data_IF_451719765384
#
_entry.id   IF_451719765384
#
_cell.length_a   1.000
_cell.length_b   1.000
_cell.length_c   1.000
_cell.angle_alpha   90.00
_cell.angle_beta   90.00
_cell.angle_gamma   90.00
#
_symmetry.space_group_name_H-M   'P 1'
#
loop_
_entity.id
_entity.type
_entity.pdbx_description
1 polymer ?
#
# COMPACT_ATOMS: atom_id res chain seq x y z
N UNK A 1 -9.81 21.05 22.04
CA UNK A 1 -8.41 20.66 22.15
C UNK A 1 -8.26 19.39 21.88
N UNK A 2 -8.45 18.52 23.01
CA UNK A 2 -8.28 17.44 23.80
C UNK A 2 -8.54 16.30 22.68
N UNK A 3 -10.30 16.51 22.20
CA UNK A 3 -11.07 15.34 20.97
C UNK A 3 -10.23 15.37 19.68
N UNK A 4 -9.81 16.46 18.89
CA UNK A 4 -8.71 16.79 18.30
C UNK A 4 -7.57 16.24 18.28
N UNK A 5 -7.10 16.16 19.24
CA UNK A 5 -5.95 15.15 19.55
C UNK A 5 -5.74 13.81 19.56
N UNK A 6 -6.92 13.23 19.90
CA UNK A 6 -6.99 12.01 19.74
C UNK A 6 -7.34 11.32 18.47
N UNK A 7 -8.39 12.32 17.31
CA UNK A 7 -8.58 11.74 15.90
C UNK A 7 -7.40 11.55 15.61
N UNK A 8 -6.12 12.28 15.74
CA UNK A 8 -4.64 12.58 15.34
C UNK A 8 -3.84 11.35 15.69
N UNK A 9 -4.02 10.84 16.40
CA UNK A 9 -2.87 9.30 16.75
C UNK A 9 -3.46 8.18 16.07
N UNK A 10 -3.41 8.03 14.58
CA UNK A 10 -2.96 6.88 14.19
C UNK A 10 -1.78 7.14 13.01
N UNK A 11 -0.97 5.45 13.12
CA UNK A 11 0.07 5.49 12.02
C UNK A 11 -0.05 5.86 10.74
N UNK A 12 -0.83 6.24 10.50
CA UNK A 12 -1.88 6.72 8.94
C UNK A 12 -1.69 7.80 9.13
N UNK A 13 -1.72 8.91 9.57
CA UNK A 13 -1.65 10.29 9.63
C UNK A 13 -0.22 10.70 10.19
N UNK A 14 0.31 9.89 11.29
CA UNK A 14 1.82 10.24 11.27
C UNK A 14 2.56 9.67 10.17
N UNK A 15 2.42 8.93 9.31
CA UNK A 15 3.14 8.37 7.78
C UNK A 15 2.80 9.44 7.14
N UNK A 16 1.30 10.60 6.96
CA UNK A 16 1.35 11.10 5.65
C UNK A 16 2.00 12.42 6.36
N UNK A 17 2.66 12.50 7.68
CA UNK A 17 3.21 13.87 7.93
C UNK A 17 4.89 13.98 7.86
N UNK A 18 5.03 12.55 7.26
CA UNK A 18 6.47 12.48 7.31
C UNK A 18 7.43 12.50 5.70
N UNK A 19 8.49 12.53 5.33
CA UNK A 19 9.08 12.71 4.19
C UNK A 19 9.16 10.82 3.94
N UNK A 20 9.32 10.72 2.91
CA UNK A 20 9.49 9.19 2.19
C UNK A 20 10.65 8.76 2.90
N UNK A 21 11.96 9.13 2.85
CA UNK A 21 13.20 8.93 3.91
C UNK A 21 12.79 8.51 4.93
N UNK A 22 11.98 8.93 5.93
CA UNK A 22 11.64 9.08 7.07
C UNK A 22 10.80 8.04 7.28
N UNK A 23 9.66 7.43 6.67
CA UNK A 23 8.57 6.63 6.60
C UNK A 23 9.42 5.86 6.62
N UNK A 24 10.29 5.54 5.27
CA UNK A 24 10.90 4.61 5.23
C UNK A 24 12.55 3.88 6.21
N UNK A 25 12.73 4.61 7.10
CA UNK A 25 13.73 4.44 8.16
C UNK A 25 12.96 3.98 9.28
N UNK A 26 11.48 4.28 9.73
CA UNK A 26 10.72 4.09 10.56
C UNK A 26 10.21 2.30 10.07
N UNK A 27 10.05 1.67 9.12
CA UNK A 27 9.45 0.40 8.44
C UNK A 27 10.57 -0.48 8.78
N UNK A 28 9.94 -1.80 8.93
CA UNK A 28 11.30 -3.06 8.85
C UNK A 28 12.00 -2.80 7.82
N UNK A 29 12.97 -3.17 8.29
CA UNK A 29 14.57 -3.15 7.24
C UNK A 29 14.16 -4.81 7.15
N UNK A 30 14.63 -4.87 5.64
CA UNK A 30 14.69 -5.97 4.82
C UNK A 30 15.61 -7.45 5.60
N UNK A 31 16.78 -6.95 5.59
CA UNK A 31 17.89 -7.68 6.49
C UNK A 31 17.77 -7.84 7.68
N UNK A 32 16.64 -7.03 8.57
CA UNK A 32 16.55 -7.26 10.33
C UNK A 32 15.07 -7.94 10.09
N UNK A 33 14.32 -7.97 8.97
CA UNK A 33 12.90 -8.84 9.13
C UNK A 33 12.96 -10.64 8.63
N UNK A 34 13.62 -10.25 7.18
CA UNK A 34 13.40 -11.39 6.64
C UNK A 34 15.16 -12.45 7.41
N UNK A 35 15.18 -13.11 8.46
CA UNK A 35 16.27 -13.87 8.86
C UNK A 35 16.74 -14.97 8.12
N UNK A 36 16.03 -15.55 7.13
CA UNK A 36 16.40 -16.83 6.41
C UNK A 36 15.10 -16.84 5.59
N UNK A 37 15.81 -17.21 4.29
CA UNK A 37 14.85 -17.84 3.32
C UNK A 37 15.36 -19.58 2.81
N UNK A 38 14.33 -20.44 2.36
CA UNK A 38 14.62 -21.59 2.14
C UNK A 38 13.87 -21.47 1.21
N UNK A 39 14.26 -21.77 -0.66
CA UNK A 39 13.17 -22.21 -1.26
C UNK A 39 13.55 -23.52 -2.10
N UNK A 40 12.55 -24.85 -2.90
CA UNK A 40 12.92 -25.58 -3.74
C UNK A 40 12.62 -25.50 -5.71
N UNK A 41 13.71 -25.95 -5.99
CA UNK A 41 13.17 -25.56 -7.66
C UNK A 41 13.21 -27.09 -8.20
N UNK A 42 13.08 -27.42 -8.85
CA UNK A 42 13.36 -28.73 -9.32
C UNK A 42 13.91 -29.99 -8.05
N UNK A 43 14.39 -30.63 -8.35
CA UNK A 43 15.32 -31.72 -7.30
C UNK A 43 16.36 -30.69 -5.86
N UNK A 44 16.54 -29.57 -6.15
CA UNK A 44 17.58 -28.92 -5.46
C UNK A 44 16.60 -27.76 -3.98
N UNK A 45 17.26 -28.44 -3.16
CA UNK A 45 17.09 -26.92 -1.48
C UNK A 45 17.91 -25.78 -1.73
N UNK A 46 17.97 -24.61 -1.83
CA UNK A 46 18.74 -23.43 -1.91
C UNK A 46 18.41 -22.55 -0.47
N UNK A 47 19.30 -22.07 0.30
CA UNK A 47 19.14 -21.56 1.62
C UNK A 47 19.91 -20.18 0.81
N UNK A 48 19.41 -18.70 1.16
CA UNK A 48 19.31 -17.83 0.79
C UNK A 48 19.94 -17.25 2.31
N UNK A 49 21.06 -15.91 1.50
CA UNK A 49 21.64 -15.57 2.86
C UNK A 49 20.55 -14.03 3.84
N UNK A 50 20.75 -14.04 4.75
CA UNK A 50 20.71 -12.79 5.51
C UNK A 50 19.39 -11.91 4.58
N UNK A 51 18.08 -11.34 4.70
CA UNK A 51 17.37 -10.55 3.76
C UNK A 51 17.23 -11.32 2.55
N UNK A 52 17.26 -12.52 2.73
CA UNK A 52 16.49 -13.88 1.29
C UNK A 52 18.13 -12.99 0.37
N UNK A 53 18.85 -12.95 -0.15
CA UNK A 53 19.57 -12.76 -1.05
C UNK A 53 20.53 -14.35 -1.66
N UNK A 54 19.58 -14.33 -3.01
CA UNK A 54 20.01 -14.80 -3.82
C UNK A 54 19.84 -14.38 -5.49
N UNK A 55 20.76 -15.11 -6.34
CA UNK A 55 20.42 -14.84 -7.84
C UNK A 55 18.98 -15.31 -8.28
N UNK A 56 18.50 -16.23 -7.83
CA UNK A 56 16.82 -16.62 -8.13
C UNK A 56 15.80 -15.68 -7.43
N UNK A 57 15.97 -15.20 -6.68
CA UNK A 57 14.81 -14.32 -5.75
C UNK A 57 15.56 -12.96 -5.91
N UNK A 58 14.45 -11.73 -5.98
CA UNK A 58 14.66 -10.70 -6.40
C UNK A 58 13.50 -9.92 -5.05
N UNK A 59 14.16 -9.17 -3.95
CA UNK A 59 13.67 -8.93 -2.89
C UNK A 59 13.64 -7.21 -3.30
N UNK A 60 12.16 -6.66 -3.17
CA UNK A 60 12.13 -5.28 -3.37
C UNK A 60 11.26 -4.77 -2.30
N UNK A 61 11.09 -3.45 -1.86
CA UNK A 61 10.27 -2.96 -1.05
C UNK A 61 9.24 -2.02 -1.78
N UNK A 62 8.27 -2.23 -0.69
CA UNK A 62 7.17 -0.62 -1.47
C UNK A 62 6.77 -0.31 0.19
N UNK A 63 6.50 1.11 -0.06
CA UNK A 63 5.81 2.19 1.40
C UNK A 63 4.33 1.99 1.06
N UNK A 64 4.04 1.60 2.40
CA UNK A 64 2.32 1.51 2.35
C UNK A 64 1.94 2.18 3.81
N UNK A 65 0.88 2.87 3.92
CA UNK A 65 0.46 4.26 4.99
C UNK A 65 0.46 2.86 5.94
N UNK A 66 -0.21 1.99 5.93
CA UNK A 66 -0.89 1.14 7.46
C UNK A 66 0.25 0.51 7.99
N UNK A 67 1.47 -0.23 7.08
CA UNK A 67 2.52 -0.95 6.99
C UNK A 67 3.83 -0.72 6.93
N UNK A 68 4.19 0.91 6.90
CA UNK A 68 4.95 1.46 6.25
C UNK A 68 6.20 0.44 5.27
N UNK A 69 7.32 -0.23 5.60
CA UNK A 69 7.94 -0.59 4.79
C UNK A 69 7.03 -2.27 4.68
N UNK A 70 6.76 -2.43 3.20
CA UNK A 70 6.09 -4.11 2.69
C UNK A 70 7.36 -4.49 1.72
N UNK A 71 7.71 -5.42 1.99
CA UNK A 71 8.61 -6.28 0.66
C UNK A 71 7.84 -7.19 0.07
N UNK A 72 8.29 -7.48 -1.19
CA UNK A 72 7.87 -7.89 -1.97
C UNK A 72 8.67 -9.15 -2.61
N UNK A 73 8.57 -10.23 -2.36
CA UNK A 73 9.94 -11.41 -2.94
C UNK A 73 9.18 -11.72 -4.50
N UNK A 74 10.10 -11.99 -5.28
CA UNK A 74 10.20 -12.26 -7.17
C UNK A 74 11.17 -13.30 -7.14
N UNK A 75 10.74 -14.36 -7.51
CA UNK A 75 11.31 -15.14 -8.17
C UNK A 75 11.70 -14.65 -10.13
N UNK A 76 13.13 -15.19 -10.45
CA UNK A 76 13.48 -14.89 -11.93
C UNK A 76 12.25 -15.67 -12.71
N UNK A 77 11.63 -14.74 -13.67
CA UNK A 77 10.77 -15.02 -14.61
C UNK A 77 11.08 -16.41 -15.43
N UNK A 78 12.84 -16.23 -16.06
CA UNK A 78 12.80 -17.47 -16.63
C UNK A 78 13.01 -18.87 -16.21
N UNK A 79 12.63 -19.15 -14.83
CA UNK A 79 12.97 -20.49 -13.89
C UNK A 79 11.40 -20.71 -12.91
N UNK A 80 10.52 -19.75 -13.26
CA UNK A 80 9.19 -19.42 -12.37
C UNK A 80 8.54 -20.79 -12.64
N UNK A 81 8.84 -21.36 -13.31
CA UNK A 81 8.10 -22.66 -13.93
C UNK A 81 8.85 -24.19 -13.07
N UNK A 82 10.10 -23.52 -12.13
CA UNK A 82 10.55 -24.76 -11.58
C UNK A 82 10.32 -24.79 -10.08
N UNK A 83 10.28 -23.61 -9.62
CA UNK A 83 9.91 -23.26 -8.45
C UNK A 83 8.60 -23.84 -7.90
N UNK A 84 9.06 -24.58 -6.53
CA UNK A 84 8.00 -25.72 -5.88
C UNK A 84 7.42 -25.02 -4.37
N UNK A 85 8.52 -24.60 -3.78
CA UNK A 85 7.87 -23.91 -2.61
C UNK A 85 8.83 -22.94 -2.18
N UNK A 86 8.34 -21.71 -1.14
CA UNK A 86 9.15 -20.84 -0.63
C UNK A 86 9.13 -21.31 1.12
N UNK A 87 10.02 -21.09 2.02
CA UNK A 87 10.18 -21.26 3.02
C UNK A 87 10.75 -19.71 3.93
N UNK A 88 10.37 -18.71 4.13
CA UNK A 88 10.52 -17.52 5.52
C UNK A 88 10.57 -17.58 6.38
N UNK A 89 11.76 -17.45 7.24
CA UNK A 89 12.04 -16.83 8.44
C UNK A 89 11.79 -15.77 8.91
N UNK A 90 10.87 -15.30 9.40
CA UNK A 90 10.84 -13.73 9.53
C UNK A 90 10.72 -13.48 10.96
N UNK A 91 11.53 -12.00 11.18
CA UNK A 91 11.67 -11.05 12.59
C UNK A 91 10.56 -10.07 12.58
N UNK A 92 9.40 -10.26 13.45
CA UNK A 92 8.32 -9.55 13.31
C UNK A 92 8.63 -8.01 14.45
N UNK A 93 10.08 -8.25 15.15
CA UNK A 93 10.24 -7.40 16.13
C UNK A 93 10.25 -7.50 17.30
N UNK A 94 10.98 -6.73 18.59
CA UNK A 94 10.67 -7.71 19.91
C UNK A 94 9.25 -7.99 20.58
N UNK A 95 8.96 -8.70 21.32
CA UNK A 95 7.42 -9.08 21.87
C UNK A 95 7.05 -7.99 22.41
N UNK A 96 5.96 -7.90 22.32
CA UNK A 96 4.79 -6.27 22.77
C UNK A 96 4.82 -5.87 24.42
N UNK A 97 5.29 -7.07 24.98
CA UNK A 97 5.80 -6.39 26.68
C UNK A 97 7.38 -6.65 27.01
N UNK A 98 8.53 -6.68 25.98
CA UNK A 98 9.55 -6.41 26.00
C UNK A 98 10.16 -5.44 26.50
N UNK A 99 9.35 -4.11 26.29
CA UNK A 99 9.58 -2.85 27.46
C UNK A 99 8.63 -1.88 26.71
N UNK A 100 7.90 -1.58 27.93
CA UNK A 100 7.13 -0.14 27.63
C UNK A 100 7.52 0.96 26.51
N UNK A 101 8.75 1.19 26.64
CA UNK A 101 9.04 2.16 25.27
C UNK A 101 9.18 1.57 24.37
N UNK A 102 8.92 0.29 23.76
CA UNK A 102 8.45 -0.19 22.15
C UNK A 102 7.13 -0.65 22.20
N UNK A 103 6.24 -0.24 23.21
CA UNK A 103 4.64 -0.69 23.22
C UNK A 103 4.48 0.16 22.07
N UNK A 104 3.71 0.13 21.50
CA UNK A 104 2.72 1.07 20.29
C UNK A 104 1.93 1.57 20.80
N UNK A 105 2.21 2.88 20.71
CA UNK A 105 1.64 4.28 21.31
C UNK A 105 -0.19 4.69 20.37
N UNK A 106 -0.19 4.24 19.28
CA UNK A 106 -1.30 4.65 18.55
C UNK A 106 -2.21 4.27 18.99
N UNK A 107 -3.15 4.96 20.20
CA UNK A 107 -4.60 4.23 20.64
C UNK A 107 -5.63 3.78 19.40
N UNK A 108 -6.09 3.94 18.68
CA UNK A 108 -6.88 3.61 17.49
C UNK A 108 -6.87 2.57 17.08
N UNK A 109 -5.11 2.42 16.46
CA UNK A 109 -4.56 1.74 15.74
C UNK A 109 -4.39 0.20 16.30
N UNK A 110 -4.20 0.23 17.73
CA UNK A 110 -5.01 -0.73 18.76
C UNK A 110 -6.59 -1.95 17.68
N UNK A 111 -7.33 -1.48 17.88
CA UNK A 111 -8.17 -2.00 17.81
C UNK A 111 -8.43 -2.34 15.81
N UNK A 112 -7.50 -2.08 15.23
CA UNK A 112 -7.38 -2.55 13.46
C UNK A 112 -5.87 -3.53 12.96
N UNK A 113 -5.06 -3.58 14.33
CA UNK A 113 -3.72 -4.07 14.02
C UNK A 113 -4.15 -6.12 14.60
N UNK A 114 -3.85 -6.73 14.23
CA UNK A 114 -3.84 -8.06 14.38
C UNK A 114 -2.47 -8.18 14.30
N UNK A 115 -1.31 -9.02 15.24
CA UNK A 115 -0.44 -9.40 15.66
C UNK A 115 0.11 -10.40 14.72
N UNK A 116 1.10 -9.91 13.50
CA UNK A 116 1.65 -10.89 12.51
C UNK A 116 2.18 -10.11 11.38
N UNK A 117 2.23 -10.85 10.58
CA UNK A 117 2.37 -10.56 8.83
C UNK A 117 1.06 -10.57 7.76
N UNK A 118 0.89 -9.44 7.24
CA UNK A 118 0.00 -9.48 6.31
C UNK A 118 1.09 -9.85 4.69
N UNK A 119 0.01 -11.10 4.22
CA UNK A 119 0.86 -11.60 3.25
C UNK A 119 -0.08 -11.45 1.83
N UNK A 120 0.46 -11.05 1.02
CA UNK A 120 -0.46 -11.38 -0.19
C UNK A 120 0.02 -12.03 -1.43
N UNK A 121 -0.02 -12.68 -2.24
CA UNK A 121 0.12 -13.57 -3.14
C UNK A 121 -0.18 -13.29 -4.46
N UNK A 122 0.20 -12.48 -5.70
CA UNK A 122 -0.20 -11.77 -6.37
C UNK A 122 0.78 -12.16 -8.01
N UNK A 123 0.52 -12.09 -8.64
CA UNK A 123 0.51 -12.00 -10.52
C UNK A 123 2.24 -10.60 -10.61
N UNK A 124 3.04 -11.08 -10.97
CA UNK A 124 4.00 -10.76 -11.39
C UNK A 124 3.65 -9.06 -12.48
N UNK A 125 4.58 -8.12 -11.30
CA UNK A 125 4.23 -6.62 -12.64
C UNK A 125 2.68 -6.23 -12.10
N UNK A 126 2.16 -6.94 -10.91
CA UNK A 126 0.21 -6.34 -10.60
C UNK A 126 0.40 -5.48 -9.34
N UNK A 127 0.10 -4.41 -8.56
CA UNK A 127 0.24 -3.82 -7.59
C UNK A 127 -0.08 -4.63 -6.45
N UNK A 128 0.51 -4.73 -5.38
CA UNK A 128 -0.08 -5.34 -3.99
C UNK A 128 -1.18 -5.22 -3.50
N UNK A 129 -2.06 -5.50 -3.55
CA UNK A 129 -3.60 -4.69 -3.00
C UNK A 129 -3.60 -5.27 -1.65
N UNK A 130 -2.66 -5.15 -0.60
CA UNK A 130 -2.38 -5.81 0.33
C UNK A 130 -3.46 -5.50 1.25
N UNK A 131 -4.19 -4.51 1.44
CA UNK A 131 -5.58 -4.56 1.78
C UNK A 131 -6.60 -5.25 1.99
N UNK A 132 -6.96 -5.64 0.54
CA UNK A 132 -8.49 -6.31 -0.11
C UNK A 132 -7.80 -7.64 -0.10
N UNK A 133 -6.59 -7.90 -0.63
CA UNK A 133 -6.22 -9.78 -0.96
C UNK A 133 -5.09 -9.63 -0.13
N UNK A 134 -5.13 -9.49 0.97
CA UNK A 134 -4.17 -10.03 2.08
C UNK A 134 -4.26 -11.06 2.53
N UNK A 135 -3.94 -11.66 3.48
CA UNK A 135 -3.88 -12.72 4.56
C UNK A 135 -3.23 -12.72 6.02
N UNK A 136 -3.80 -12.68 6.89
CA UNK A 136 -2.96 -12.66 8.32
C UNK A 136 -2.60 -13.55 8.45
N UNK A 137 -1.29 -13.64 9.14
CA UNK A 137 -0.40 -14.91 9.43
C UNK A 137 -0.19 -14.97 10.86
N UNK A 138 -0.09 -15.93 11.83
CA UNK A 138 -0.08 -15.41 13.24
C UNK A 138 1.44 -15.60 13.38
N UNK A 139 2.29 -15.23 14.23
CA UNK A 139 3.47 -15.40 14.77
C UNK A 139 3.42 -16.65 15.48
N UNK A 140 4.83 -17.04 16.02
CA UNK A 140 5.28 -18.35 16.46
C UNK A 140 5.03 -20.05 16.50
N UNK A 141 4.34 -20.04 14.96
CA UNK A 141 3.79 -20.99 14.52
C UNK A 141 4.16 -21.11 13.03
N UNK A 142 4.35 -22.68 12.47
CA UNK A 142 4.50 -22.23 11.00
C UNK A 142 3.38 -22.17 10.24
N UNK A 143 3.15 -20.83 9.40
CA UNK A 143 2.13 -20.91 8.29
C UNK A 143 1.89 -21.41 7.09
N UNK A 144 1.71 -22.37 6.50
CA UNK A 144 1.62 -23.06 5.25
C UNK A 144 0.58 -22.39 4.12
N UNK A 145 0.72 -21.44 2.99
CA UNK A 145 -0.26 -20.89 2.45
C UNK A 145 -0.09 -22.00 0.95
N UNK A 146 -0.77 -22.61 0.59
CA UNK A 146 -1.18 -24.27 -0.23
C UNK A 146 -2.06 -23.34 -1.34
N UNK A 147 -1.71 -22.79 -2.38
CA UNK A 147 -2.16 -22.12 -3.38
C UNK A 147 -2.05 -22.55 -5.30
N UNK A 148 -3.33 -22.59 -5.76
CA UNK A 148 -3.36 -22.73 -6.99
C UNK A 148 -3.86 -21.49 -7.87
N UNK A 149 -2.82 -21.79 -8.93
CA UNK A 149 -3.34 -20.01 -9.86
C UNK A 149 -4.56 -20.78 -11.00
N UNK A 150 -5.65 -19.79 -10.84
CA UNK A 150 -6.65 -20.29 -11.81
C UNK A 150 -6.36 -18.64 -13.03
N UNK A 151 -6.53 -19.45 -14.54
CA UNK A 151 -6.55 -18.21 -15.63
C UNK A 151 -8.02 -18.30 -16.01
N UNK A 152 -8.62 -16.97 -16.05
CA UNK A 152 -9.79 -16.88 -16.48
C UNK A 152 -9.63 -16.33 -18.05
N UNK A 153 -10.27 -16.64 -18.73
CA UNK A 153 -9.55 -15.75 -20.36
C UNK A 153 -11.29 -15.19 -21.01
N UNK A 154 -11.47 -14.35 -20.53
CA UNK A 154 -12.62 -13.11 -21.49
C UNK A 154 -12.67 -12.87 -23.03
N UNK A 155 -14.06 -13.43 -23.26
CA UNK A 155 -14.14 -13.45 -24.60
C UNK A 155 -14.06 -11.77 -24.83
N UNK A 156 -13.46 -11.35 -25.80
CA UNK A 156 -13.53 -9.43 -26.34
C UNK A 156 -15.10 -9.83 -26.74
N UNK A 157 -16.00 -9.16 -26.42
CA UNK A 157 -17.40 -8.11 -27.50
C UNK A 157 -17.38 -7.40 -27.61
N UNK A 158 -18.17 -6.76 -28.14
CA UNK A 158 -18.53 -5.96 -28.62
C UNK A 158 -19.41 -4.57 -27.31
N UNK A 159 -20.23 -5.32 -26.77
CA UNK A 159 -20.96 -4.64 -25.65
C UNK A 159 -19.55 -4.23 -24.59
N UNK A 160 -18.61 -5.60 -23.86
CA UNK A 160 -17.58 -4.91 -22.96
C UNK A 160 -16.13 -5.52 -23.90
N UNK A 161 -15.53 -4.95 -24.71
CA UNK A 161 -14.72 -4.81 -24.93
C UNK A 161 -13.32 -5.41 -23.90
N UNK A 162 -12.60 -6.51 -24.42
CA UNK A 162 -11.30 -6.43 -23.82
C UNK A 162 -10.13 -5.02 -24.34
N UNK A 163 -9.48 -5.24 -22.93
CA UNK A 163 -8.22 -3.75 -23.88
C UNK A 163 -7.70 -4.75 -25.20
N UNK A 164 -7.36 -3.88 -25.98
CA UNK A 164 -6.66 -4.57 -27.21
C UNK A 164 -5.29 -4.74 -26.88
N UNK A 165 -4.68 -6.22 -27.67
CA UNK A 165 -3.38 -6.49 -27.43
C UNK A 165 -2.30 -5.05 -27.51
N UNK A 166 -2.61 -3.92 -28.38
CA UNK A 166 -1.79 -2.50 -28.24
C UNK A 166 -1.63 -1.94 -26.90
N UNK A 167 -2.78 -1.62 -26.71
CA UNK A 167 -3.41 -0.95 -25.57
C UNK A 167 -2.68 -2.07 -24.21
N UNK A 168 -2.69 -3.53 -24.18
CA UNK A 168 -1.69 -3.89 -23.45
C UNK A 168 -0.90 -3.57 -23.25
N UNK A 169 0.08 -3.86 -24.50
CA UNK A 169 1.86 -3.70 -24.55
C UNK A 169 1.78 -2.14 -24.56
N UNK A 170 1.27 -0.91 -24.29
CA UNK A 170 1.42 0.33 -24.15
C UNK A 170 1.31 0.85 -22.96
N UNK A 171 0.35 -0.13 -22.02
CA UNK A 171 -0.06 -0.06 -20.59
C UNK A 171 0.92 -1.05 -19.89
N UNK A 172 1.88 -1.92 -20.32
CA UNK A 172 2.64 -2.81 -19.64
C UNK A 172 3.65 -1.85 -18.62
N UNK A 173 3.74 -1.79 -17.90
CA UNK A 173 4.45 -1.08 -16.73
C UNK A 173 4.21 0.75 -17.03
N UNK A 174 3.25 0.99 -17.13
CA UNK A 174 2.55 2.51 -17.22
C UNK A 174 2.16 2.97 -15.79
N UNK A 175 1.15 2.33 -14.79
CA UNK A 175 0.96 2.36 -14.00
C UNK A 175 1.83 2.97 -12.68
N UNK A 176 1.74 4.20 -11.88
CA UNK A 176 3.12 4.43 -10.79
C UNK A 176 2.62 3.92 -9.82
N UNK A 177 3.09 3.65 -8.90
CA UNK A 177 2.86 4.22 -7.40
C UNK A 177 4.09 3.51 -6.77
N UNK A 178 4.69 5.37 -6.16
CA UNK A 178 6.07 5.28 -5.56
C UNK A 178 7.39 4.99 -6.31
N UNK A 179 7.42 5.14 -7.37
CA UNK A 179 7.97 5.22 -8.81
C UNK A 179 8.42 4.03 -9.28
N UNK A 180 7.58 2.69 -8.80
CA UNK A 180 7.47 1.48 -9.17
C UNK A 180 6.81 1.47 -10.31
N UNK A 181 6.25 0.74 -11.29
CA UNK A 181 5.80 0.49 -12.42
C UNK A 181 4.98 -1.03 -12.34
N UNK A 182 4.12 -1.12 -12.82
CA UNK A 182 2.68 -2.11 -13.08
C UNK A 182 2.16 -1.94 -14.02
N UNK A 183 2.42 -3.10 -14.19
CA UNK A 183 1.23 -4.12 -15.67
C UNK A 183 -0.70 -3.01 -15.18
N UNK A 184 -1.05 -3.24 -16.56
CA UNK A 184 -2.83 -2.68 -16.17
C UNK A 184 -3.02 -3.97 -15.49
N UNK A 185 -3.97 -3.00 -14.74
CA UNK A 185 -4.94 -3.64 -13.30
C UNK A 185 -6.51 -2.72 -13.74
N UNK A 186 -7.36 -2.59 -13.91
CA UNK A 186 -8.75 -1.96 -13.85
C UNK A 186 -8.91 -0.75 -13.06
N UNK A 187 -8.59 -1.63 -11.55
CA UNK A 187 -9.11 -0.79 -10.56
C UNK A 187 -7.80 0.04 -10.00
N UNK A 188 -6.37 -0.54 -10.54
CA UNK A 188 -5.37 0.71 -10.34
C UNK A 188 -5.17 1.45 -10.80
N UNK A 189 -5.99 1.65 -12.30
CA UNK A 189 -6.31 2.71 -13.53
C UNK A 189 -6.99 3.02 -12.49
N UNK A 190 -8.40 2.71 -12.58
CA UNK A 190 -9.47 3.87 -11.78
C UNK A 190 -8.96 4.56 -10.56
N UNK A 191 -8.42 3.85 -9.54
CA UNK A 191 -7.63 4.44 -8.55
C UNK A 191 -6.23 5.68 -8.80
N UNK A 192 -5.65 5.65 -10.04
CA UNK A 192 -4.99 6.29 -10.28
C UNK A 192 -5.34 7.63 -11.24
N UNK A 193 -6.45 7.57 -11.69
CA UNK A 193 -7.40 8.84 -12.15
C UNK A 193 -7.67 9.33 -11.33
N UNK A 194 -8.36 8.67 -10.26
CA UNK A 194 -8.69 9.63 -8.77
C UNK A 194 -7.67 10.83 -8.12
N UNK A 195 -6.20 10.01 -8.06
CA UNK A 195 -5.55 10.96 -7.66
C UNK A 195 -5.00 11.75 -8.65
N UNK A 196 -4.99 11.96 -9.95
CA UNK A 196 -4.79 12.58 -10.96
C UNK A 196 -5.85 14.11 -10.22
N UNK A 197 -7.11 13.86 -9.96
CA UNK A 197 -7.74 14.38 -9.84
C UNK A 197 -7.86 15.32 -8.78
N UNK A 198 -7.66 14.66 -7.86
CA UNK A 198 -6.80 15.65 -6.60
C UNK A 198 -5.78 16.11 -6.77
N UNK A 199 -4.69 15.85 -7.23
CA UNK A 199 -3.29 16.60 -7.46
C UNK A 199 -3.83 17.56 -8.22
N UNK A 200 -4.66 17.40 -9.49
CA UNK A 200 -5.01 18.61 -10.06
C UNK A 200 -5.79 19.60 -9.34
N UNK A 201 -7.10 19.19 -8.70
CA UNK A 201 -8.06 20.30 -7.94
C UNK A 201 -7.47 20.62 -6.27
N UNK A 202 -6.75 19.53 -5.78
CA UNK A 202 -6.51 19.44 -4.21
C UNK A 202 -4.89 19.86 -4.30
N UNK A 203 -3.96 19.81 -4.93
CA UNK A 203 -3.08 20.15 -4.80
C UNK A 203 -2.29 18.86 -3.72
N UNK A 204 -2.88 18.00 -3.32
CA UNK A 204 -2.27 16.85 -2.35
C UNK A 204 -2.51 15.85 -3.00
N UNK A 205 -1.83 14.91 -1.87
CA UNK A 205 -1.71 13.19 -2.54
C UNK A 205 -2.97 12.84 -1.63
N UNK A 206 -3.92 11.48 -2.34
CA UNK A 206 -4.76 11.07 -0.90
C UNK A 206 -3.87 9.51 -0.57
N UNK A 207 -3.74 9.68 0.22
CA UNK A 207 -2.94 8.14 0.64
C UNK A 207 -3.41 6.97 0.50
N UNK A 208 -4.77 6.96 0.43
CA UNK A 208 -5.33 5.19 0.08
C UNK A 208 -4.84 5.04 -1.85
N UNK A 209 -4.53 5.89 -2.51
CA UNK A 209 -4.64 6.29 -4.01
C UNK A 209 -2.97 5.74 -4.09
N UNK A 210 -2.65 5.07 -5.05
CA UNK A 210 -1.55 4.83 -5.87
C UNK A 210 -0.71 6.36 -5.92
N UNK A 211 0.61 6.58 -5.64
CA UNK A 211 1.24 7.65 -5.73
C UNK A 211 2.09 7.65 -7.15
N UNK A 212 1.15 8.38 -7.53
CA UNK A 212 1.85 8.29 -8.92
C UNK A 212 3.30 9.30 -9.00
N UNK A 213 3.36 10.49 -8.12
CA UNK A 213 4.69 11.02 -7.44
C UNK A 213 5.17 10.70 -5.98
N UNK A 214 6.15 10.75 -5.63
CA UNK A 214 6.17 11.08 -4.27
C UNK A 214 5.92 12.47 -3.54
N UNK A 215 5.28 11.93 -2.01
CA UNK A 215 4.85 13.10 -1.62
C UNK A 215 5.94 14.07 -1.27
N UNK A 216 5.84 15.09 -1.73
CA UNK A 216 6.88 16.49 -1.29
C UNK A 216 6.60 17.96 -0.98
N UNK A 217 6.95 18.96 -0.24
CA UNK A 217 6.19 19.70 -0.41
C UNK A 217 5.59 20.58 -0.92
N UNK A 218 5.63 20.91 -2.51
CA UNK A 218 4.59 21.12 -3.17
C UNK A 218 3.15 20.11 -3.69
N UNK A 219 3.78 19.29 -3.13
CA UNK A 219 2.29 18.01 -3.10
C UNK A 219 2.33 16.92 -2.10
N UNK A 220 2.23 17.88 -0.90
CA UNK A 220 2.23 16.95 0.30
C UNK A 220 0.89 16.41 0.15
N UNK A 221 0.96 14.96 1.51
CA UNK A 221 -0.45 14.26 1.46
C UNK A 221 -1.69 15.47 1.61
N UNK A 222 -3.12 14.62 1.56
CA UNK A 222 -4.09 15.95 2.19
C UNK A 222 -4.16 15.96 3.31
N UNK A 223 -3.65 14.89 4.08
CA UNK A 223 -3.85 15.08 5.76
C UNK A 223 -2.38 15.49 6.48
N UNK A 224 -1.74 16.12 5.46
CA UNK A 224 -0.28 16.83 6.01
C UNK A 224 -0.94 18.10 6.87
N UNK A 225 -0.21 18.01 8.23
CA UNK A 225 0.08 18.88 9.37
C UNK A 225 0.92 20.11 8.85
N UNK A 226 0.04 21.42 8.21
CA UNK A 226 1.00 22.41 7.87
C UNK A 226 0.56 23.51 9.37
N UNK A 227 1.30 24.47 9.94
CA UNK A 227 1.67 25.25 11.04
C UNK A 227 0.43 25.96 10.81
N UNK A 228 -0.18 26.54 9.70
CA UNK A 228 -1.02 27.10 9.41
C UNK A 228 -2.57 26.40 10.23
N UNK A 229 -2.58 25.50 10.50
CA UNK A 229 -3.75 24.38 11.27
C UNK A 229 -4.05 25.08 12.52
N UNK A 230 -2.88 25.38 13.27
CA UNK A 230 -2.85 25.74 14.51
C UNK A 230 -3.12 27.22 14.79
N UNK A 231 -3.19 27.64 13.65
CA UNK A 231 -3.43 29.14 13.37
C UNK A 231 -5.10 29.71 12.95
N UNK A 232 -5.67 28.56 12.76
CA UNK A 232 -7.42 28.46 12.29
C UNK A 232 -7.44 28.60 14.03
N UNK A 233 -8.19 29.39 14.03
CA UNK A 233 -8.91 29.59 15.61
C UNK A 233 -10.44 29.10 16.35
N UNK A 234 -11.23 28.85 14.67
CA UNK A 234 -12.41 28.15 14.71
C UNK A 234 -12.25 26.99 13.02
N UNK A 235 -11.65 26.12 13.55
CA UNK A 235 -11.92 24.85 13.12
C UNK A 235 -13.20 24.34 13.06
N UNK A 236 -14.21 24.19 13.10
CA UNK A 236 -15.61 23.65 13.24
C UNK A 236 -15.20 22.25 13.16
N UNK A 237 -15.70 21.46 14.20
CA UNK A 237 -15.64 20.17 14.53
C UNK A 237 -16.87 19.57 13.34
N UNK A 238 -15.65 19.16 12.54
CA UNK A 238 -16.44 17.93 11.93
C UNK A 238 -17.21 16.87 11.89
N UNK A 239 -17.90 16.75 11.60
CA UNK A 239 -19.27 15.89 12.24
C UNK A 239 -19.93 16.07 13.77
N UNK A 240 -20.76 17.27 13.37
CA UNK A 240 -22.43 17.14 14.26
C UNK A 240 -23.37 16.95 13.79
N UNK A 241 -24.20 15.86 13.34
CA UNK A 241 -25.56 15.99 12.92
C UNK A 241 -26.35 16.85 13.13
N UNK A 242 -26.91 17.28 11.92
CA UNK A 242 -28.18 18.03 11.89
C UNK A 242 -28.29 19.42 12.29
N UNK A 243 -28.81 19.88 12.05
CA UNK A 243 -30.31 20.83 11.68
C UNK A 243 -29.91 21.81 10.30
N UNK A 244 -31.28 21.77 9.73
CA UNK A 244 -31.77 23.25 8.98
C UNK A 244 -30.61 24.53 8.74
N UNK A 245 -29.88 24.91 7.98
CA UNK A 245 -29.38 26.19 7.05
C UNK A 245 -28.26 26.11 6.14
N UNK A 246 -28.41 26.55 4.91
CA UNK A 246 -26.78 26.34 4.30
C UNK A 246 -25.69 26.97 4.80
N UNK A 247 -25.02 26.10 4.83
CA UNK A 247 -23.46 26.97 5.37
C UNK A 247 -22.66 27.11 3.69
N UNK A 248 -22.51 28.12 3.91
CA UNK A 248 -21.38 28.65 3.12
C UNK A 248 -20.36 27.71 3.01
N UNK A 249 -19.48 27.49 2.19
CA UNK A 249 -18.46 26.54 1.97
C UNK A 249 -17.39 26.77 2.34
N UNK A 250 -16.71 26.27 3.55
CA UNK A 250 -15.69 26.77 3.67
C UNK A 250 -14.21 27.06 2.69
N UNK A 251 -13.47 27.45 2.34
CA UNK A 251 -12.53 27.80 0.96
C UNK A 251 -11.37 26.38 1.07
N UNK A 252 -11.78 25.28 1.52
CA UNK A 252 -10.75 24.60 1.44
C UNK A 252 -11.40 22.40 1.24
N UNK A 253 -12.33 22.72 0.88
CA UNK A 253 -13.22 21.71 0.98
C UNK A 253 -12.47 21.30 -0.96
N UNK A 254 -12.27 20.19 -1.45
CA UNK A 254 -11.87 19.84 -1.95
C UNK A 254 -13.67 19.30 -2.82
N UNK A 255 -13.87 19.52 -4.10
CA UNK A 255 -14.80 19.11 -4.67
C UNK A 255 -14.80 17.90 -5.11
N UNK A 256 -16.31 16.65 -4.49
CA UNK A 256 -16.48 15.58 -4.84
C UNK A 256 -15.66 15.16 -5.83
N UNK A 257 -14.68 14.50 -6.26
CA UNK A 257 -13.82 13.94 -6.84
C UNK A 257 -14.29 12.62 -8.02
N UNK A 258 -15.19 11.99 -6.57
CA UNK A 258 -15.90 10.44 -7.25
C UNK A 258 -16.35 10.77 -8.44
N UNK A 259 -16.63 12.05 -9.73
CA UNK A 259 -16.94 11.55 -10.84
C UNK A 259 -16.20 11.72 -11.68
N UNK A 260 -14.94 11.89 -11.52
CA UNK A 260 -13.60 11.78 -12.42
C UNK A 260 -12.81 10.82 -12.74
N UNK A 261 -13.15 9.38 -12.34
CA UNK A 261 -12.87 7.71 -12.65
C UNK A 261 -14.84 7.22 -13.22
N UNK A 262 -14.57 6.93 -14.18
CA UNK A 262 -15.52 6.36 -14.76
C UNK A 262 -14.78 4.90 -15.40
N UNK A 263 -15.51 3.78 -15.85
CA UNK A 263 -15.44 2.51 -16.66
C UNK A 263 -14.72 3.19 -17.77
N UNK A 264 -15.37 4.20 -18.38
CA UNK A 264 -14.76 4.73 -19.79
C UNK A 264 -13.37 4.94 -19.53
N UNK A 265 -13.09 5.53 -18.66
CA UNK A 265 -11.58 6.40 -18.59
C UNK A 265 -10.41 5.42 -18.34
N UNK A 266 -10.41 4.35 -18.59
CA UNK A 266 -9.55 3.36 -18.51
C UNK A 266 -9.64 2.50 -19.81
N UNK A 267 -8.89 2.54 -21.00
CA UNK A 267 -8.64 1.17 -21.65
C UNK A 267 -9.11 -0.18 -21.81
#
# INVERSE_FOLDING_TARGET
ALVATLFMDSSRLYYQNLSPDEAAKLGHERNKSIVDCIFKYNSQQVQGTKGCYDSMIKVTSFSHPNYFNCLTLEFDTERLTEVHSLTLIMWLGPRENYDIRHRQGFLYDIFEQAYGLRVSIHEPYSHPRILEQGIQTEPGKMNEINYQPVRFIRANTPKNPCVSAEDERQSFRKFVDFGKLYAYDQELCLNSRVQEAFLSSCRCLYVEMPSVTPPNKTHPYCAHLDEKIYERPNAPALWTRGESGRPSRPASACPDVSSSATRRSCP
#
